data_IF_325439411279
#
_entry.id   IF_325439411279
#
_cell.length_a   1.000
_cell.length_b   1.000
_cell.length_c   1.000
_cell.angle_alpha   90.00
_cell.angle_beta   90.00
_cell.angle_gamma   90.00
#
_symmetry.space_group_name_H-M   'P 1'
#
loop_
_entity.id
_entity.type
_entity.pdbx_description
1 polymer ?
#
# COMPACT_ATOMS: atom_id res chain seq x y z
N UNK A 1 -8.08 -14.81 -25.63
CA UNK A 1 -8.48 -14.63 -23.93
C UNK A 1 -9.45 -14.01 -23.36
N UNK A 2 -10.27 -14.51 -22.99
CA UNK A 2 -11.74 -14.12 -22.64
C UNK A 2 -11.41 -12.11 -22.11
N UNK A 3 -12.06 -11.49 -22.62
CA UNK A 3 -11.95 -9.75 -22.21
C UNK A 3 -13.42 -10.08 -20.81
N UNK A 4 -13.11 -10.24 -20.42
CA UNK A 4 -13.69 -9.85 -18.76
C UNK A 4 -14.19 -8.28 -18.41
N UNK A 5 -13.85 -7.66 -19.18
CA UNK A 5 -13.83 -6.02 -18.98
C UNK A 5 -15.56 -5.85 -19.25
N UNK A 6 -16.51 -6.89 -20.51
CA UNK A 6 -17.99 -6.54 -20.97
C UNK A 6 -18.45 -7.42 -20.09
N UNK A 7 -17.95 -8.28 -18.83
CA UNK A 7 -18.60 -9.23 -17.73
C UNK A 7 -19.33 -8.79 -17.18
N UNK A 8 -20.25 -8.85 -15.75
CA UNK A 8 -20.33 -8.63 -14.71
C UNK A 8 -19.92 -9.22 -13.92
N UNK A 9 -19.46 -9.57 -12.73
CA UNK A 9 -19.18 -9.97 -11.35
C UNK A 9 -18.98 -11.99 -11.59
N UNK A 10 -20.71 -11.35 -11.80
CA UNK A 10 -21.27 -13.32 -11.55
C UNK A 10 -21.01 -14.15 -12.68
N UNK A 11 -21.26 -13.36 -14.40
CA UNK A 11 -20.69 -13.52 -15.47
C UNK A 11 -19.37 -14.23 -15.38
N UNK A 12 -18.21 -13.29 -14.78
CA UNK A 12 -16.94 -13.35 -15.00
C UNK A 12 -16.32 -14.75 -13.95
N UNK A 13 -17.36 -14.90 -12.68
CA UNK A 13 -17.33 -15.96 -12.23
C UNK A 13 -17.77 -17.16 -12.69
N UNK A 14 -18.72 -17.09 -13.09
CA UNK A 14 -18.88 -18.12 -13.77
C UNK A 14 -18.24 -19.28 -14.95
N UNK A 15 -17.92 -18.10 -16.23
CA UNK A 15 -16.68 -18.43 -16.91
C UNK A 15 -15.43 -18.88 -16.18
N UNK A 16 -15.18 -18.95 -15.45
CA UNK A 16 -13.88 -19.15 -14.71
C UNK A 16 -13.99 -20.21 -13.72
N UNK A 17 -15.56 -20.54 -12.91
CA UNK A 17 -16.09 -21.60 -12.56
C UNK A 17 -15.90 -23.09 -13.14
N UNK A 18 -15.97 -22.84 -14.90
CA UNK A 18 -15.55 -23.61 -15.73
C UNK A 18 -14.86 -23.94 -16.36
N UNK A 19 -13.60 -23.28 -15.87
CA UNK A 19 -11.90 -23.91 -16.32
C UNK A 19 -11.60 -24.93 -14.96
N UNK A 20 -10.55 -25.50 -15.80
CA UNK A 20 -10.34 -26.18 -15.05
C UNK A 20 -9.06 -25.96 -14.16
N UNK A 21 -9.16 -26.39 -13.08
CA UNK A 21 -7.62 -25.78 -12.03
C UNK A 21 -6.83 -25.07 -12.28
N UNK A 22 -6.04 -24.93 -13.37
CA UNK A 22 -4.88 -24.48 -13.68
C UNK A 22 -5.31 -23.21 -14.57
N UNK A 23 -6.07 -23.77 -15.07
CA UNK A 23 -6.43 -22.27 -15.85
C UNK A 23 -7.00 -21.44 -15.39
N UNK A 24 -7.92 -21.78 -14.23
CA UNK A 24 -8.83 -20.76 -13.06
C UNK A 24 -7.47 -20.23 -12.66
N UNK A 25 -6.97 -20.86 -12.01
CA UNK A 25 -5.67 -19.76 -11.16
C UNK A 25 -5.03 -18.43 -12.10
N UNK A 26 -4.84 -19.65 -12.88
CA UNK A 26 -3.94 -17.96 -13.82
C UNK A 26 -5.01 -17.19 -14.27
N UNK A 27 -6.20 -17.22 -14.78
CA UNK A 27 -7.09 -16.39 -14.80
C UNK A 27 -7.19 -15.67 -14.09
N UNK A 28 -7.41 -15.98 -12.56
CA UNK A 28 -7.40 -15.26 -11.42
C UNK A 28 -6.84 -14.31 -11.06
N UNK A 29 -5.59 -15.13 -10.80
CA UNK A 29 -4.13 -14.11 -10.78
C UNK A 29 -4.15 -12.97 -11.91
N UNK A 30 -4.28 -13.66 -12.62
CA UNK A 30 -4.32 -12.11 -13.84
C UNK A 30 -5.77 -11.01 -14.09
N UNK A 31 -6.60 -11.38 -13.08
CA UNK A 31 -7.44 -10.48 -12.54
C UNK A 31 -7.16 -9.94 -11.40
N UNK A 32 -6.47 -10.11 -10.65
CA UNK A 32 -6.12 -9.64 -9.16
C UNK A 32 -4.68 -9.13 -10.06
N UNK A 33 -4.03 -8.93 -10.69
CA UNK A 33 -2.56 -8.52 -11.01
C UNK A 33 -2.69 -7.30 -12.10
N UNK A 34 -3.67 -7.19 -13.30
CA UNK A 34 -4.02 -6.52 -13.93
C UNK A 34 -5.17 -6.02 -13.99
N UNK A 35 -5.43 -4.76 -13.19
CA UNK A 35 -6.65 -4.04 -13.39
C UNK A 35 -7.50 -4.21 -14.57
N UNK A 36 -6.55 -3.57 -15.63
CA UNK A 36 -7.46 -3.21 -16.77
C UNK A 36 -8.13 -4.51 -17.23
N UNK A 37 -7.93 -5.13 -16.98
CA UNK A 37 -8.26 -6.83 -17.27
C UNK A 37 -9.93 -7.45 -16.55
N UNK A 38 -10.54 -6.62 -15.63
CA UNK A 38 -11.21 -6.74 -14.89
C UNK A 38 -12.73 -5.96 -15.41
N UNK A 39 -13.59 -6.62 -14.96
CA UNK A 39 -15.34 -5.85 -14.99
C UNK A 39 -14.93 -4.23 -15.58
N UNK A 40 -15.60 -3.69 -16.07
CA UNK A 40 -14.96 -2.38 -16.47
C UNK A 40 -15.76 -1.14 -14.58
N UNK A 41 -17.06 -1.48 -14.02
CA UNK A 41 -17.66 -1.10 -13.42
C UNK A 41 -16.75 -1.25 -12.35
N UNK A 42 -16.75 -0.15 -11.30
CA UNK A 42 -16.35 -0.59 -9.79
C UNK A 42 -16.49 -1.57 -8.64
N UNK A 43 -18.26 -1.38 -8.97
CA UNK A 43 -19.00 -2.22 -8.26
C UNK A 43 -18.58 -3.69 -8.23
N UNK A 44 -18.77 -3.91 -9.70
CA UNK A 44 -18.82 -5.49 -10.53
C UNK A 44 -17.41 -6.30 -10.10
N UNK A 45 -16.08 -4.72 -10.26
CA UNK A 45 -14.78 -5.25 -9.82
C UNK A 45 -14.33 -5.39 -8.02
N UNK A 46 -15.62 -4.88 -7.28
CA UNK A 46 -15.48 -5.18 -5.89
C UNK A 46 -16.13 -6.43 -5.51
N UNK A 47 -17.22 -6.92 -6.26
CA UNK A 47 -18.24 -8.12 -6.17
C UNK A 47 -17.24 -9.35 -6.71
N UNK A 48 -16.65 -9.29 -7.79
CA UNK A 48 -15.86 -10.21 -8.14
C UNK A 48 -14.56 -10.40 -7.02
N UNK A 49 -14.11 -9.29 -6.80
CA UNK A 49 -13.27 -9.38 -5.62
C UNK A 49 -13.54 -10.44 -4.22
N UNK A 50 -14.80 -10.12 -3.96
CA UNK A 50 -15.20 -10.51 -2.28
C UNK A 50 -15.55 -12.09 -3.12
N UNK A 51 -15.77 -12.54 -4.52
CA UNK A 51 -16.02 -13.82 -4.53
C UNK A 51 -14.75 -14.91 -4.19
N UNK A 52 -13.76 -13.85 -5.21
CA UNK A 52 -12.60 -14.59 -5.35
C UNK A 52 -11.96 -15.14 -3.69
N UNK A 53 -12.29 -13.86 -2.61
CA UNK A 53 -11.80 -14.66 -1.07
C UNK A 53 -12.72 -15.23 -0.44
N UNK A 54 -13.55 -15.34 -0.57
CA UNK A 54 -14.64 -16.44 -0.44
C UNK A 54 -14.09 -17.53 -1.12
N UNK A 55 -13.78 -17.97 -2.03
CA UNK A 55 -13.71 -19.06 -3.08
C UNK A 55 -12.34 -20.06 -2.25
N UNK A 56 -12.64 -20.86 -1.93
CA UNK A 56 -12.19 -22.40 -0.74
C UNK A 56 -11.36 -22.98 -1.93
N UNK A 57 -11.21 -22.94 -3.15
CA UNK A 57 -10.92 -23.98 -3.74
C UNK A 57 -9.53 -22.83 -4.03
N UNK A 58 -9.44 -21.26 -3.71
CA UNK A 58 -7.98 -20.78 -3.72
C UNK A 58 -7.32 -20.90 -2.79
N UNK A 59 -5.47 -20.83 -3.07
CA UNK A 59 -5.08 -20.89 -1.75
C UNK A 59 -5.26 -19.88 -1.15
N UNK A 60 -4.59 -19.45 0.29
CA UNK A 60 -4.73 -18.52 1.20
C UNK A 60 -3.98 -17.24 0.47
N UNK A 61 -3.00 -17.17 -0.47
CA UNK A 61 -2.51 -16.04 -0.67
C UNK A 61 -2.87 -15.44 -1.20
N UNK A 62 -3.81 -15.96 -2.50
CA UNK A 62 -4.80 -15.11 -3.68
C UNK A 62 -6.36 -14.97 -2.67
N UNK A 63 -6.57 -15.33 -2.33
CA UNK A 63 -7.71 -15.09 -0.78
C UNK A 63 -7.84 -14.06 -0.54
N UNK A 64 -6.50 -13.84 0.35
CA UNK A 64 -5.54 -12.77 1.08
C UNK A 64 -5.65 -11.14 0.13
N UNK A 65 -5.34 -11.68 -1.07
CA UNK A 65 -4.80 -10.70 -1.99
C UNK A 65 -6.11 -9.87 -2.33
N UNK A 66 -7.20 -11.06 -2.71
CA UNK A 66 -8.79 -10.72 -3.32
C UNK A 66 -8.76 -9.71 -2.08
N UNK A 67 -9.34 -10.01 -0.94
CA UNK A 67 -9.76 -8.99 0.53
C UNK A 67 -8.81 -7.93 0.69
N UNK A 68 -7.51 -7.49 0.39
CA UNK A 68 -7.14 -6.31 0.58
C UNK A 68 -7.20 -5.60 -0.90
N UNK A 69 -7.53 -6.28 -1.82
CA UNK A 69 -7.90 -5.50 -3.35
C UNK A 69 -9.46 -5.04 -3.38
N UNK A 70 -10.33 -5.84 -2.73
CA UNK A 70 -11.35 -5.43 -2.80
C UNK A 70 -11.68 -4.45 -1.38
N UNK A 71 -11.05 -4.25 -0.29
CA UNK A 71 -11.02 -3.05 0.90
C UNK A 71 -10.71 -1.87 -0.40
N UNK A 72 -9.51 -2.38 -1.17
CA UNK A 72 -9.19 -0.66 -1.67
C UNK A 72 -10.12 -0.78 -2.41
N UNK A 73 -10.86 -1.11 -3.21
CA UNK A 73 -11.79 -1.25 -4.03
C UNK A 73 -12.81 -0.95 -3.28
N UNK A 74 -13.59 -0.77 -2.05
CA UNK A 74 -14.41 -0.14 -1.39
C UNK A 74 -14.05 0.73 -1.19
N UNK A 75 -13.08 1.23 -0.50
CA UNK A 75 -12.42 2.23 -0.55
C UNK A 75 -12.67 3.74 -1.30
N UNK A 76 -12.05 3.02 -2.91
CA UNK A 76 -12.27 3.71 -3.96
C UNK A 76 -13.98 4.29 -4.01
N UNK A 77 -15.01 3.52 -3.86
CA UNK A 77 -15.92 3.63 -4.66
C UNK A 77 -16.99 4.65 -3.13
N UNK A 78 -16.09 4.62 -1.70
CA UNK A 78 -16.33 5.00 -0.65
C UNK A 78 -17.92 4.44 0.41
N UNK A 79 -17.75 2.98 0.14
CA UNK A 79 -18.15 1.97 0.48
C UNK A 79 -17.98 1.55 1.82
N UNK A 80 -18.45 2.53 3.07
CA UNK A 80 -17.91 2.59 4.06
C UNK A 80 -18.38 0.76 4.53
N UNK A 81 -19.65 0.82 4.59
CA UNK A 81 -19.77 -0.42 5.27
C UNK A 81 -18.97 -2.16 4.90
N UNK A 82 -18.68 -1.90 3.11
CA UNK A 82 -18.18 -2.81 2.83
C UNK A 82 -16.86 -2.53 3.50
N UNK A 83 -16.27 -1.57 3.41
CA UNK A 83 -14.74 -1.51 4.63
C UNK A 83 -14.89 -2.31 6.12
N UNK A 84 -15.89 -1.64 6.84
CA UNK A 84 -16.30 -1.76 7.81
C UNK A 84 -15.99 -3.57 8.05
N UNK A 85 -17.06 -4.61 7.40
CA UNK A 85 -17.45 -5.69 7.17
C UNK A 85 -15.91 -6.53 6.69
N UNK A 86 -15.06 -5.82 6.31
CA UNK A 86 -13.83 -6.22 5.61
C UNK A 86 -12.61 -6.35 7.27
N UNK A 87 -12.82 -5.63 7.59
CA UNK A 87 -11.35 -5.23 8.73
C UNK A 87 -11.61 -6.63 9.37
N UNK A 88 -12.33 -6.98 10.67
CA UNK A 88 -12.28 -8.29 11.25
C UNK A 88 -11.24 -9.55 10.52
N UNK A 89 -11.90 -9.49 8.83
CA UNK A 89 -11.16 -10.36 7.95
C UNK A 89 -9.42 -10.17 7.86
N UNK A 90 -9.03 -8.87 7.51
CA UNK A 90 -7.95 -8.62 7.22
C UNK A 90 -7.46 -8.41 8.76
N UNK A 91 -7.60 -8.44 9.74
CA UNK A 91 -7.18 -8.68 10.64
C UNK A 91 -6.30 -9.99 11.30
N UNK A 92 -7.22 -10.96 10.61
CA UNK A 92 -7.14 -12.19 10.90
C UNK A 92 -5.90 -13.18 9.45
N UNK A 93 -6.23 -12.11 8.31
CA UNK A 93 -5.30 -12.25 7.39
C UNK A 93 -4.00 -11.38 7.66
N UNK A 94 -3.90 -10.75 8.74
CA UNK A 94 -3.00 -9.70 9.21
C UNK A 94 -1.57 -10.83 9.71
N UNK A 95 -2.23 -11.50 10.90
CA UNK A 95 -1.96 -12.33 11.73
C UNK A 95 -1.11 -13.36 11.11
N UNK A 96 -1.86 -13.83 9.87
CA UNK A 96 -1.44 -15.18 8.94
C UNK A 96 0.26 -14.64 8.46
N UNK A 97 -0.14 -13.27 7.92
CA UNK A 97 1.06 -12.46 7.12
C UNK A 97 2.15 -12.35 8.28
N UNK A 98 1.71 -12.48 9.35
CA UNK A 98 3.14 -12.19 10.25
C UNK A 98 3.92 -13.44 10.70
N UNK A 99 3.59 -14.50 10.13
CA UNK A 99 3.99 -15.70 10.33
C UNK A 99 4.38 -16.25 8.96
N UNK A 100 4.43 -15.38 8.02
CA UNK A 100 4.87 -15.32 6.53
C UNK A 100 6.26 -15.17 6.60
N UNK A 101 7.39 -16.08 5.82
CA UNK A 101 8.98 -15.57 6.13
C UNK A 101 8.76 -14.17 4.91
N UNK A 102 10.06 -13.31 4.91
CA UNK A 102 10.15 -12.69 3.63
C UNK A 102 10.94 -13.62 2.62
N UNK A 103 10.25 -13.52 1.45
CA UNK A 103 10.43 -14.39 0.25
C UNK A 103 11.00 -13.55 -0.94
N UNK A 104 11.56 -14.21 -1.92
CA UNK A 104 12.15 -13.90 -3.56
C UNK A 104 10.80 -14.01 -4.44
N UNK A 105 9.36 -13.66 -3.90
CA UNK A 105 8.34 -13.29 -4.94
C UNK A 105 7.34 -12.81 -4.16
N UNK A 106 7.74 -10.96 -5.19
CA UNK A 106 6.79 -10.08 -4.32
C UNK A 106 4.94 -10.16 -3.58
N UNK A 107 4.31 -11.34 -4.40
CA UNK A 107 3.60 -11.08 -4.02
C UNK A 107 3.07 -12.94 -3.05
N UNK A 108 3.68 -13.64 -3.19
CA UNK A 108 4.23 -14.52 -1.78
C UNK A 108 5.15 -14.07 -0.40
N UNK A 109 6.12 -12.80 -0.04
CA UNK A 109 6.14 -11.83 0.16
C UNK A 109 6.01 -11.27 1.65
N UNK A 110 6.07 -12.02 2.80
CA UNK A 110 5.38 -11.67 4.28
C UNK A 110 5.72 -10.14 4.61
N UNK A 111 6.55 -9.88 3.87
CA UNK A 111 7.13 -7.90 4.23
C UNK A 111 5.87 -7.22 3.42
N UNK A 112 5.83 -7.91 2.12
CA UNK A 112 4.91 -6.84 0.79
C UNK A 112 3.36 -7.38 1.63
N UNK A 113 3.04 -8.53 2.16
CA UNK A 113 1.90 -8.76 2.73
C UNK A 113 0.87 -8.29 3.48
N UNK A 114 2.06 -7.98 5.06
CA UNK A 114 1.70 -7.59 6.06
C UNK A 114 1.13 -6.00 5.72
N UNK A 115 2.50 -5.01 5.08
CA UNK A 115 2.21 -3.40 4.78
C UNK A 115 0.90 -3.34 3.77
N UNK A 116 0.61 -4.35 3.16
CA UNK A 116 -0.28 -4.48 1.63
C UNK A 116 -1.68 -4.29 2.83
N UNK A 117 -2.07 -5.42 3.66
CA UNK A 117 -2.87 -5.00 4.73
C UNK A 117 -3.10 -3.65 5.84
N UNK A 118 -1.79 -3.46 6.51
CA UNK A 118 -1.70 -2.42 7.14
C UNK A 118 -1.76 -1.22 6.64
N UNK A 119 -1.47 -1.17 5.20
CA UNK A 119 -2.31 0.12 4.27
C UNK A 119 -3.71 0.15 4.60
N UNK A 120 -4.83 -0.97 4.13
CA UNK A 120 -6.10 -0.55 4.13
C UNK A 120 -6.49 -0.42 5.38
N UNK A 121 -5.84 -1.51 6.50
CA UNK A 121 -6.50 -1.28 8.15
C UNK A 121 -6.22 0.14 8.51
N UNK A 122 -4.43 0.42 8.50
CA UNK A 122 -4.66 2.03 9.02
C UNK A 122 -5.74 2.99 8.28
N UNK A 123 -5.77 3.24 6.90
CA UNK A 123 -6.80 4.17 5.87
C UNK A 123 -8.36 3.86 6.39
N UNK A 124 -8.27 2.49 6.44
CA UNK A 124 -9.99 2.61 6.66
C UNK A 124 -10.57 3.13 8.36
N UNK A 125 -9.86 2.35 9.42
CA UNK A 125 -9.66 3.09 10.77
C UNK A 125 -9.65 4.43 10.82
N UNK A 126 -8.88 5.03 10.03
CA UNK A 126 -9.21 6.24 9.62
C UNK A 126 -10.32 6.74 8.94
N UNK A 127 -10.79 6.88 7.94
CA UNK A 127 -11.82 6.99 7.42
C UNK A 127 -13.28 6.67 8.53
N UNK A 128 -13.13 5.79 9.05
CA UNK A 128 -14.78 4.92 9.85
C UNK A 128 -14.30 5.76 11.37
N UNK A 129 -13.40 6.40 11.53
CA UNK A 129 -13.13 7.05 13.03
C UNK A 129 -13.13 5.88 14.10
N UNK A 130 -12.33 5.19 13.90
CA UNK A 130 -12.15 4.12 14.93
C UNK A 130 -10.81 4.07 15.60
N UNK A 131 -10.50 3.88 16.92
CA UNK A 131 -10.11 3.95 17.76
C UNK A 131 -8.78 3.12 17.45
N UNK A 132 -9.31 1.67 17.06
CA UNK A 132 -8.54 0.87 16.39
C UNK A 132 -7.26 1.01 15.37
N UNK A 133 -7.42 2.68 14.70
CA UNK A 133 -6.48 3.17 14.29
C UNK A 133 -4.91 3.34 15.32
N UNK A 134 -4.82 3.44 16.31
CA UNK A 134 -3.61 3.49 17.68
C UNK A 134 -3.27 1.99 17.48
N UNK A 135 -3.96 0.91 17.22
CA UNK A 135 -2.97 -0.32 17.09
C UNK A 135 -2.68 -0.68 16.18
N UNK A 136 -3.27 -0.52 15.31
CA UNK A 136 -2.67 -0.42 13.42
C UNK A 136 -1.37 0.65 13.45
N UNK A 137 -1.46 1.75 13.55
CA UNK A 137 -0.43 2.38 13.46
C UNK A 137 0.99 2.18 14.26
N UNK A 138 0.60 1.70 15.37
CA UNK A 138 1.77 1.21 16.50
C UNK A 138 2.29 -0.13 15.61
N UNK A 139 1.35 -1.02 15.00
CA UNK A 139 1.72 -2.36 14.32
C UNK A 139 2.49 -1.92 12.72
N UNK A 140 1.83 -0.91 12.49
CA UNK A 140 2.84 -0.38 11.27
C UNK A 140 3.84 0.03 11.45
N UNK A 141 4.42 0.69 12.66
CA UNK A 141 5.87 0.73 13.27
C UNK A 141 6.73 -0.28 13.61
N UNK A 142 5.83 -1.35 14.20
CA UNK A 142 6.97 -2.63 14.83
C UNK A 142 7.59 -3.34 13.43
N UNK A 143 6.39 -3.55 12.44
CA UNK A 143 6.80 -4.36 10.97
C UNK A 143 7.98 -3.42 10.59
N UNK A 144 7.79 -2.11 10.57
CA UNK A 144 8.85 -1.65 10.18
C UNK A 144 10.34 -1.55 10.53
N UNK A 145 10.12 -1.93 11.68
CA UNK A 145 11.56 -2.00 12.85
C UNK A 145 11.71 -3.45 12.27
N UNK A 146 11.32 -4.86 12.30
CA UNK A 146 11.16 -5.77 11.74
C UNK A 146 12.10 -6.22 11.06
N UNK A 147 11.99 -5.01 9.61
CA UNK A 147 12.67 -5.20 8.29
C UNK A 147 13.79 -5.61 8.30
N UNK A 148 14.27 -6.57 8.29
CA UNK A 148 15.69 -7.44 8.59
C UNK A 148 16.16 -7.45 6.80
N UNK A 149 17.27 -6.09 6.03
CA UNK A 149 18.18 -6.10 5.53
C UNK A 149 18.86 -7.47 4.73
N UNK A 150 18.83 -8.48 5.62
CA UNK A 150 19.41 -9.45 4.88
C UNK A 150 18.92 -10.54 4.79
N UNK A 151 17.42 -10.60 4.47
CA UNK A 151 16.06 -11.21 4.07
C UNK A 151 15.01 -10.89 3.56
N UNK A 152 15.66 -9.31 2.82
CA UNK A 152 14.74 -8.42 1.91
C UNK A 152 15.45 -9.20 0.30
N UNK A 153 15.16 -8.68 -0.51
CA UNK A 153 15.20 -9.21 -2.28
C UNK A 153 14.78 -7.77 -3.16
N UNK A 154 15.01 -7.67 -4.20
CA UNK A 154 14.62 -6.45 -5.15
C UNK A 154 13.29 -5.69 -4.96
N UNK A 155 12.38 -6.76 -4.22
CA UNK A 155 11.10 -6.86 -4.45
C UNK A 155 10.72 -5.74 -2.91
N UNK A 156 11.60 -5.35 -2.16
CA UNK A 156 12.02 -4.30 -1.35
C UNK A 156 11.42 -3.07 -1.89
N UNK A 157 11.88 -3.12 -2.75
CA UNK A 157 11.65 -2.10 -3.94
C UNK A 157 10.03 -1.87 -4.26
N UNK A 158 9.60 -2.54 -4.89
CA UNK A 158 7.83 -2.60 -5.14
C UNK A 158 7.37 -2.66 -3.93
N UNK A 159 7.80 -2.57 -2.94
CA UNK A 159 6.96 -2.39 -1.50
C UNK A 159 7.10 -1.29 -0.96
N UNK A 160 8.43 -0.43 -1.14
CA UNK A 160 8.87 0.55 -0.14
C UNK A 160 8.02 2.07 -0.74
N UNK A 161 7.33 1.82 -1.59
CA UNK A 161 5.77 2.93 -1.75
C UNK A 161 4.90 2.05 -1.03
N UNK A 162 4.39 1.39 -0.34
CA UNK A 162 3.18 1.01 0.31
C UNK A 162 3.70 1.19 2.10
N UNK A 163 4.82 0.33 1.82
CA UNK A 163 5.33 1.05 3.21
C UNK A 163 5.00 2.61 3.60
N UNK A 164 5.93 3.26 2.84
CA UNK A 164 5.87 4.66 3.46
C UNK A 164 4.21 5.54 3.00
N UNK A 165 3.60 5.13 2.14
CA UNK A 165 2.13 4.81 2.51
C UNK A 165 1.15 5.02 3.69
N UNK A 166 1.55 3.48 4.21
CA UNK A 166 1.13 3.52 5.75
C UNK A 166 2.00 3.69 6.42
N UNK A 167 3.11 3.89 6.48
CA UNK A 167 3.68 4.28 7.94
C UNK A 167 3.97 5.96 7.90
N UNK A 168 3.46 6.76 6.59
CA UNK A 168 3.31 8.12 6.41
C UNK A 168 1.37 8.17 7.58
N UNK A 169 0.84 7.67 7.13
CA UNK A 169 -0.59 7.82 7.64
C UNK A 169 -0.81 7.63 9.10
N UNK A 170 0.30 6.47 9.33
CA UNK A 170 0.50 5.57 10.97
C UNK A 170 1.45 7.20 11.57
N UNK A 171 2.02 7.78 11.03
CA UNK A 171 2.98 8.84 12.02
C UNK A 171 1.60 10.40 12.29
N UNK A 172 0.95 10.38 11.05
CA UNK A 172 -0.02 10.95 11.70
C UNK A 172 -1.26 10.80 12.78
N UNK A 173 -1.00 9.81 12.98
CA UNK A 173 -2.15 8.76 13.91
C UNK A 173 -1.31 9.40 15.29
N UNK A 174 0.37 8.73 14.96
CA UNK A 174 0.94 9.00 16.11
C UNK A 174 2.48 9.76 15.66
N UNK A 175 2.11 11.11 15.70
CA UNK A 175 3.24 12.07 15.60
C UNK A 175 4.30 12.07 16.71
N UNK A 176 4.24 11.56 17.76
CA UNK A 176 5.55 11.09 18.29
C UNK A 176 6.71 10.07 18.20
N UNK A 177 6.30 9.30 17.31
CA UNK A 177 6.98 8.75 16.64
C UNK A 177 7.70 8.82 15.03
N UNK A 178 7.98 10.59 14.73
CA UNK A 178 8.75 10.73 13.60
C UNK A 178 9.80 10.64 13.59
N UNK A 179 10.65 10.88 15.38
CA UNK A 179 12.16 11.18 15.07
C UNK A 179 12.97 9.40 14.47
N UNK A 180 12.46 8.66 15.48
CA UNK A 180 12.63 6.92 15.09
C UNK A 180 12.81 6.48 13.72
N UNK A 181 11.12 6.74 13.70
CA UNK A 181 10.69 6.09 12.25
C UNK A 181 11.27 6.75 11.09
N UNK A 182 11.94 8.16 10.73
CA UNK A 182 12.37 8.77 9.71
C UNK A 182 13.55 8.56 9.73
N UNK A 183 14.31 7.71 10.44
CA UNK A 183 15.57 7.29 10.28
C UNK A 183 15.16 6.00 9.36
N UNK A 184 14.55 4.84 9.75
CA UNK A 184 14.34 3.94 9.27
C UNK A 184 14.08 3.87 7.92
N UNK A 185 12.30 4.74 7.68
CA UNK A 185 12.38 4.61 6.56
C UNK A 185 13.99 5.18 5.23
N UNK A 186 15.10 5.80 5.95
CA UNK A 186 15.93 6.38 4.97
C UNK A 186 16.53 5.08 4.76
N UNK A 187 17.14 4.10 6.20
CA UNK A 187 17.83 3.18 5.53
C UNK A 187 16.88 1.95 4.85
N UNK A 188 15.77 2.17 4.93
CA UNK A 188 14.43 1.20 3.87
C UNK A 188 15.09 1.69 2.36
N UNK A 189 15.29 3.40 2.21
CA UNK A 189 15.09 3.63 0.95
C UNK A 189 16.42 3.18 0.26
N UNK A 190 17.77 4.05 1.09
CA UNK A 190 18.95 3.33 0.94
C UNK A 190 18.61 1.82 0.07
N UNK A 191 18.60 1.33 0.93
CA UNK A 191 18.61 -0.05 0.76
C UNK A 191 17.74 -0.88 0.33
N UNK A 192 16.84 -0.16 -1.05
CA UNK A 192 15.76 -0.82 -1.78
C UNK A 192 16.90 -0.10 -3.27
N UNK A 193 17.22 1.17 -2.92
CA UNK A 193 17.83 1.45 -4.42
C UNK A 193 18.95 0.18 -4.30
N UNK A 194 20.17 -0.01 -3.50
CA UNK A 194 20.98 -0.69 -3.43
C UNK A 194 20.59 -2.10 -4.09
N UNK A 195 19.13 -2.31 -3.13
CA UNK A 195 18.85 -4.25 -4.13
C UNK A 195 17.99 -4.14 -5.72
N UNK A 196 17.89 -3.02 -6.00
CA UNK A 196 17.36 -2.64 -7.48
C UNK A 196 18.35 -2.65 -8.41
N UNK A 197 19.55 -1.48 -8.14
CA UNK A 197 20.37 -1.44 -9.08
C UNK A 197 21.80 -1.94 -8.72
N UNK A 198 22.07 -2.64 -7.85
CA UNK A 198 23.74 -2.95 -7.36
C UNK A 198 24.11 -4.49 -8.78
N UNK A 199 22.27 -4.88 -9.02
CA UNK A 199 22.72 -6.67 -9.53
C UNK A 199 22.77 -6.16 -10.77
N UNK A 200 22.32 -5.09 -11.62
CA UNK A 200 22.24 -5.08 -13.12
C UNK A 200 22.46 -3.57 -14.03
N UNK A 201 23.80 -3.56 -13.79
CA UNK A 201 24.38 -2.22 -14.59
C UNK A 201 24.75 -2.57 -15.61
N UNK A 202 25.83 -3.73 -15.92
CA UNK A 202 26.12 -3.94 -17.06
C UNK A 202 24.75 -4.26 -18.35
N UNK A 203 23.85 -4.51 -17.62
CA UNK A 203 22.61 -5.00 -18.76
C UNK A 203 22.04 -4.05 -18.90
N UNK A 204 21.79 -3.14 -17.67
CA UNK A 204 21.48 -1.88 -18.17
C UNK A 204 22.05 -0.80 -19.18
N UNK A 205 23.26 -0.84 -19.02
CA UNK A 205 24.43 -0.01 -19.95
C UNK A 205 24.11 -0.20 -21.10
N UNK A 206 24.10 -1.70 -21.52
CA UNK A 206 24.09 -2.67 -23.09
C UNK A 206 22.57 -2.49 -23.48
N UNK A 207 21.58 -2.45 -22.66
CA UNK A 207 20.78 -2.62 -23.56
C UNK A 207 19.57 -0.99 -23.88
N UNK A 208 20.19 0.06 -23.59
CA UNK A 208 19.62 1.42 -22.99
C UNK A 208 20.06 2.39 -24.55
N UNK A 209 20.70 1.28 -25.41
CA UNK A 209 21.80 2.38 -26.27
C UNK A 209 22.60 3.46 -25.84
N UNK A 210 23.46 4.42 -26.44
CA UNK A 210 24.02 5.36 -25.90
C UNK A 210 23.22 6.53 -26.31
N UNK A 211 22.58 6.95 -25.25
CA UNK A 211 21.33 8.21 -26.26
C UNK A 211 22.39 8.81 -26.45
N UNK A 212 21.92 10.44 -27.50
CA UNK A 212 23.00 11.28 -27.94
C UNK A 212 22.90 12.98 -27.36
N UNK A 213 21.88 12.89 -26.23
CA UNK A 213 21.86 13.99 -25.73
C UNK A 213 20.67 13.75 -24.83
N UNK A 214 20.58 14.35 -23.39
CA UNK A 214 20.12 14.07 -22.11
C UNK A 214 18.96 13.98 -22.45
N UNK A 215 17.46 14.52 -23.40
CA UNK A 215 16.37 14.30 -23.54
C UNK A 215 15.49 12.83 -23.96
N UNK A 216 16.98 12.12 -25.20
CA UNK A 216 16.83 11.66 -25.12
C UNK A 216 16.26 10.07 -24.23
N UNK A 217 16.62 10.34 -23.09
CA UNK A 217 17.03 9.59 -21.87
C UNK A 217 15.59 9.28 -21.27
N UNK A 218 14.59 8.59 -21.51
CA UNK A 218 13.51 8.09 -21.09
C UNK A 218 13.54 6.92 -19.85
N UNK A 219 13.02 7.93 -18.54
CA UNK A 219 13.21 7.08 -17.20
C UNK A 219 12.27 5.97 -17.34
N UNK A 220 12.73 4.91 -16.53
CA UNK A 220 11.88 3.89 -16.94
C UNK A 220 10.88 3.61 -16.08
N UNK A 221 9.73 3.19 -15.79
CA UNK A 221 8.84 3.01 -14.85
C UNK A 221 8.72 3.01 -13.45
N UNK A 222 9.77 2.06 -12.64
CA UNK A 222 10.78 2.13 -11.78
C UNK A 222 11.37 3.61 -11.04
N UNK A 223 11.76 4.04 -12.02
CA UNK A 223 11.80 5.57 -11.30
C UNK A 223 11.23 6.16 -11.22
N UNK A 224 9.91 6.68 -11.94
CA UNK A 224 9.04 6.95 -11.19
C UNK A 224 8.54 6.85 -9.65
N UNK A 225 8.31 5.52 -9.83
CA UNK A 225 8.02 4.85 -8.15
C UNK A 225 9.08 5.29 -7.43
N UNK A 226 10.13 5.59 -7.54
CA UNK A 226 11.48 5.95 -6.87
C UNK A 226 11.35 7.17 -6.31
N UNK A 227 10.71 8.33 -7.62
CA UNK A 227 10.49 9.57 -7.09
C UNK A 227 9.25 9.67 -5.93
N UNK A 228 8.35 9.36 -6.41
CA UNK A 228 7.20 9.24 -5.44
C UNK A 228 7.62 8.46 -3.94
N UNK A 229 8.26 7.62 -4.18
CA UNK A 229 8.48 7.26 -2.76
C UNK A 229 9.54 7.99 -1.97
N UNK A 230 10.59 8.92 -2.72
CA UNK A 230 11.11 10.04 -2.54
C UNK A 230 10.39 11.02 -1.62
N UNK A 231 9.77 11.47 -2.77
CA UNK A 231 8.90 12.96 -2.34
C UNK A 231 7.82 12.60 -0.51
N UNK A 232 7.36 11.32 -0.45
CA UNK A 232 6.59 10.83 0.52
C UNK A 232 8.25 10.91 1.44
N UNK A 233 9.07 10.50 1.20
CA UNK A 233 9.90 10.54 3.07
C UNK A 233 10.56 12.31 2.82
N UNK A 234 11.14 12.73 1.97
CA UNK A 234 11.37 14.53 2.17
C UNK A 234 10.11 14.94 2.54
N UNK A 235 8.35 15.01 2.78
CA UNK A 235 7.73 15.08 3.53
C UNK A 235 7.92 14.93 5.05
N UNK A 236 8.11 13.54 5.27
CA UNK A 236 8.05 12.63 6.39
C UNK A 236 9.17 13.64 7.03
N UNK A 237 10.15 13.28 6.46
CA UNK A 237 11.62 13.99 7.23
C UNK A 237 11.64 15.33 7.19
N UNK A 238 11.23 16.20 6.52
CA UNK A 238 10.45 17.80 6.52
C UNK A 238 9.95 17.72 8.06
N UNK A 239 9.13 16.92 8.43
CA UNK A 239 7.94 16.90 9.27
C UNK A 239 9.04 16.56 10.83
N UNK A 240 10.09 15.78 10.76
CA UNK A 240 10.58 15.36 11.56
C UNK A 240 11.82 16.37 11.93
N UNK A 241 12.38 17.34 11.33
CA UNK A 241 13.35 18.10 11.31
C UNK A 241 12.75 19.73 11.68
N UNK A 242 11.36 19.53 11.50
CA UNK A 242 10.83 21.09 11.96
C UNK A 242 11.06 21.67 13.44
N UNK A 243 11.16 23.11 13.47
CA UNK A 243 11.29 23.33 13.96
C UNK A 243 10.29 24.06 15.33
N UNK A 244 9.38 24.44 14.47
CA UNK A 244 8.06 24.88 15.43
C UNK A 244 7.02 24.05 15.43
N UNK A 245 5.50 24.16 15.83
CA UNK A 245 4.38 23.36 15.93
C UNK A 245 4.25 23.31 14.55
N UNK A 246 3.94 24.77 14.30
CA UNK A 246 3.14 25.48 13.08
C UNK A 246 3.81 25.17 12.14
N UNK A 247 5.12 24.78 11.57
CA UNK A 247 5.78 24.24 10.28
C UNK A 247 5.37 22.89 10.56
N UNK A 248 5.68 22.11 11.65
CA UNK A 248 5.29 20.49 11.89
C UNK A 248 3.55 20.45 11.44
N UNK A 249 2.48 20.94 11.97
CA UNK A 249 1.39 21.18 11.26
C UNK A 249 1.12 21.36 9.83
N UNK A 250 1.56 22.09 8.94
CA UNK A 250 2.03 22.21 7.37
C UNK A 250 2.74 21.29 6.94
N UNK A 251 3.74 20.51 7.42
CA UNK A 251 4.33 18.93 7.10
C UNK A 251 3.90 18.00 7.25
N UNK A 252 2.93 17.86 8.33
CA UNK A 252 1.70 16.67 8.23
C UNK A 252 0.45 16.94 7.52
N UNK A 253 -0.15 18.05 7.08
CA UNK A 253 -0.85 18.28 5.58
C UNK A 253 0.16 17.59 4.64
N UNK A 254 1.02 18.25 3.74
CA UNK A 254 2.16 17.12 2.92
C UNK A 254 1.83 16.09 2.84
N UNK A 255 2.23 15.06 4.29
CA UNK A 255 2.34 14.34 4.55
C UNK A 255 1.02 13.44 4.03
N UNK A 256 -0.07 13.91 4.63
CA UNK A 256 -1.16 13.31 4.25
C UNK A 256 -1.96 13.12 2.76
N UNK A 257 -1.15 14.39 2.05
CA UNK A 257 -1.24 14.54 0.68
C UNK A 257 -0.27 14.09 -0.23
N UNK A 258 0.99 13.52 0.46
CA UNK A 258 1.80 12.13 -0.35
C UNK A 258 1.97 10.97 0.28
N UNK A 259 1.06 10.61 1.19
CA UNK A 259 0.80 9.32 1.81
C UNK A 259 -0.65 8.43 1.49
N UNK A 260 -1.64 9.38 1.60
CA UNK A 260 -3.26 8.75 1.76
C UNK A 260 -3.25 8.33 0.21
N UNK A 261 -3.42 7.24 -0.22
CA UNK A 261 -3.62 6.85 -1.49
C UNK A 261 -4.97 7.65 -2.50
N UNK A 262 -4.21 7.66 -3.67
CA UNK A 262 -5.04 7.93 -4.55
C UNK A 262 -5.83 7.35 -5.99
N UNK A 263 -6.75 6.75 -6.21
CA UNK A 263 -6.99 5.95 -7.81
C UNK A 263 -7.90 7.38 -8.24
N UNK A 264 -8.71 7.72 -7.35
CA UNK A 264 -9.94 8.67 -7.93
C UNK A 264 -9.59 10.53 -7.09
N UNK A 265 -9.89 11.71 -7.58
CA UNK A 265 -9.83 12.82 -6.71
C UNK A 265 -11.09 12.65 -5.63
N UNK A 266 -12.29 12.16 -5.88
CA UNK A 266 -12.74 11.79 -5.14
C UNK A 266 -12.62 11.06 -4.13
N UNK A 267 -11.95 9.76 -4.42
CA UNK A 267 -11.00 9.06 -3.51
C UNK A 267 -10.52 9.88 -2.23
N UNK A 268 -9.42 10.60 -2.96
CA UNK A 268 -8.67 11.21 -2.29
C UNK A 268 -8.95 12.31 -0.97
N UNK A 269 -10.06 13.12 -1.56
CA UNK A 269 -10.76 14.14 -1.01
C UNK A 269 -11.36 13.66 0.18
N UNK A 270 -11.96 12.36 0.04
CA UNK A 270 -12.97 12.07 1.11
C UNK A 270 -11.85 11.13 2.38
N UNK A 271 -10.65 10.61 1.94
CA UNK A 271 -9.74 10.18 3.18
C UNK A 271 -9.35 11.53 3.43
N UNK A 272 -8.52 12.74 2.99
CA UNK A 272 -8.72 13.78 3.44
C UNK A 272 -8.88 14.62 3.86
N UNK A 273 -10.24 14.84 4.46
CA UNK A 273 -11.55 15.38 4.71
C UNK A 273 -11.89 14.56 6.04
N UNK A 274 -11.35 12.77 6.08
CA UNK A 274 -11.50 11.72 7.26
C UNK A 274 -9.96 12.06 7.99
N UNK A 275 -9.21 12.91 7.34
CA UNK A 275 -7.84 13.71 8.24
C UNK A 275 -7.84 14.24 8.98
N UNK A 276 -8.31 15.14 8.52
CA UNK A 276 -9.11 16.75 8.76
C UNK A 276 -10.02 16.62 9.77
N UNK A 277 -11.20 15.63 10.17
CA UNK A 277 -12.10 15.83 10.98
C UNK A 277 -11.68 15.05 11.80
N UNK A 278 -10.68 13.76 12.22
CA UNK A 278 -10.18 12.85 13.16
C UNK A 278 -8.70 12.77 13.66
N UNK A 279 -7.87 13.38 12.74
CA UNK A 279 -6.56 13.33 12.78
C UNK A 279 -5.72 14.67 13.38
N UNK A 280 -6.33 15.47 11.99
CA UNK A 280 -5.64 17.12 12.87
C UNK A 280 -6.06 17.87 13.81
N UNK A 281 -7.26 17.62 14.46
CA UNK A 281 -7.54 18.27 16.03
C UNK A 281 -6.60 17.99 16.61
N UNK A 282 -6.06 16.29 16.56
CA UNK A 282 -5.02 16.23 17.88
C UNK A 282 -3.08 16.18 17.59
N UNK A 283 -3.14 16.88 16.30
CA UNK A 283 -1.88 17.47 16.08
C UNK A 283 -1.89 18.78 16.74
N UNK A 284 -2.13 19.62 17.60
CA UNK A 284 -2.02 21.03 18.10
C UNK A 284 -1.63 20.50 19.65
N UNK A 285 -1.77 19.36 19.94
CA UNK A 285 -1.97 19.03 21.62
C UNK A 285 -0.73 18.12 22.21
N UNK A 286 0.67 18.78 22.47
CA UNK A 286 1.45 18.77 23.44
C UNK A 286 2.28 19.83 23.36
N UNK A 287 1.50 21.15 24.37
CA UNK A 287 2.48 21.87 25.28
C UNK A 287 2.81 21.05 26.54
N UNK A 288 3.77 21.53 26.93
CA UNK A 288 4.40 20.70 28.45
C UNK A 288 3.66 20.18 29.35
N UNK A 289 3.51 18.96 29.95
CA UNK A 289 2.60 19.17 31.18
C UNK A 289 3.01 19.79 32.67
N UNK A 290 3.25 20.68 32.82
CA UNK A 290 3.27 21.00 33.97
C UNK A 290 2.33 20.48 34.75
N UNK A 291 3.09 19.51 35.88
CA UNK A 291 2.49 19.50 37.02
C UNK A 291 2.49 20.51 38.12
#
# INVERSE_FOLDING_TARGET
>A
MQDFTKLTADGAYAVISTQGRTKREKTIQNLLYKKGKRPASLAEQLKLLEMFFNDDGLAQFERTYSLVAAAHKASEILDKDALARFLPKLETCFDWACTLPMRKQLRKDGLHMRFSILNVLVNASVMLGLDTRYTYADQAFTALAEVNPRKTTHYTFNSTTNILNTVGVALLIRPEAFGGTARLLRGLLFHSLRMKFAGDLPSVLLRIGVPATLSEVEPPSNFIKFEESFRKFLAIKRAADAASDQEKNTLYWLIAEECVGQHTAEQKAAHLESVRRILAPGWALEGPCTD
#
